data_IF_262680439333
#
_entry.id   IF_262680439333
#
_cell.length_a   1.000
_cell.length_b   1.000
_cell.length_c   1.000
_cell.angle_alpha   90.00
_cell.angle_beta   90.00
_cell.angle_gamma   90.00
#
_symmetry.space_group_name_H-M   'P 1'
#
loop_
_entity.id
_entity.type
_entity.pdbx_description
1 polymer ?
#
# COMPACT_ATOMS: atom_id res chain seq x y z
N UNK A 1 6.93 4.35 -9.13
CA UNK A 1 6.79 5.60 -9.73
C UNK A 1 6.26 5.30 -10.90
N UNK A 2 5.66 5.81 -11.81
CA UNK A 2 5.67 6.16 -13.43
C UNK A 2 5.87 7.15 -13.98
N UNK A 3 7.06 6.99 -14.73
CA UNK A 3 7.70 8.33 -15.44
C UNK A 3 6.83 9.45 -16.00
N UNK A 4 6.70 10.62 -16.04
CA UNK A 4 5.77 11.44 -16.15
C UNK A 4 6.12 11.90 -17.65
N UNK A 5 5.20 12.07 -18.40
CA UNK A 5 5.42 12.55 -19.87
C UNK A 5 6.08 13.81 -20.06
N UNK A 6 6.43 14.13 -21.26
CA UNK A 6 7.27 15.61 -22.12
C UNK A 6 6.01 16.56 -21.43
N UNK A 7 4.82 16.21 -21.97
CA UNK A 7 3.76 17.34 -21.91
C UNK A 7 2.81 16.68 -20.47
N UNK A 8 2.37 17.57 -19.18
CA UNK A 8 2.10 17.95 -18.36
C UNK A 8 0.34 18.42 -18.66
N UNK A 9 -0.96 17.97 -17.72
CA UNK A 9 -2.00 18.57 -17.86
C UNK A 9 -1.91 19.57 -16.66
N UNK A 10 -2.96 20.94 -16.84
CA UNK A 10 -2.84 21.63 -16.16
C UNK A 10 -2.94 21.08 -14.52
N UNK A 11 -3.97 20.16 -14.49
CA UNK A 11 -4.33 19.62 -13.01
C UNK A 11 -3.77 18.35 -12.96
N UNK A 12 -2.84 17.34 -13.39
CA UNK A 12 -2.10 16.66 -13.03
C UNK A 12 -1.64 16.61 -11.72
N UNK A 13 -2.31 15.36 -10.86
CA UNK A 13 -1.90 14.56 -9.51
C UNK A 13 -1.68 13.47 -9.66
N UNK A 14 -1.03 13.19 -8.14
CA UNK A 14 -1.23 11.57 -8.19
C UNK A 14 -2.39 11.56 -7.08
N UNK A 15 -3.59 10.52 -7.62
CA UNK A 15 -4.46 10.50 -6.84
C UNK A 15 -4.67 9.75 -5.73
N UNK A 16 -3.55 8.29 -5.61
CA UNK A 16 -3.09 7.90 -4.19
C UNK A 16 -2.43 8.87 -2.92
N UNK A 17 -1.54 10.07 -3.92
CA UNK A 17 -1.13 10.98 -2.83
C UNK A 17 -2.17 11.88 -2.31
N UNK A 18 -2.92 12.27 -2.65
CA UNK A 18 -3.89 13.44 -2.46
C UNK A 18 -4.65 12.64 -1.63
N UNK A 19 -5.71 11.37 -1.84
CA UNK A 19 -5.96 10.31 -0.84
C UNK A 19 -5.20 10.44 0.19
N UNK A 20 -3.85 9.68 0.42
CA UNK A 20 -2.85 9.99 1.23
C UNK A 20 -3.55 10.97 2.70
N UNK A 21 -2.48 12.30 1.60
CA UNK A 21 -3.21 13.66 2.51
C UNK A 21 -4.18 13.56 2.91
N UNK A 22 -5.44 13.56 2.18
CA UNK A 22 -6.68 13.62 2.69
C UNK A 22 -7.00 12.88 4.31
N UNK A 23 -6.38 12.20 4.25
CA UNK A 23 -6.46 10.69 5.50
C UNK A 23 -5.59 11.02 6.42
N UNK A 24 -4.49 11.67 6.08
CA UNK A 24 -3.56 11.80 7.28
C UNK A 24 -3.94 13.81 8.12
N UNK A 25 -4.62 14.14 7.46
CA UNK A 25 -5.55 15.79 7.32
C UNK A 25 -6.77 15.72 7.86
N UNK A 26 -7.74 14.48 8.19
CA UNK A 26 -8.40 14.34 8.61
C UNK A 26 -8.99 14.82 9.97
N UNK A 27 -9.94 15.48 10.77
CA UNK A 27 -10.49 15.57 11.70
C UNK A 27 -11.55 14.55 12.22
N UNK A 28 -11.62 13.22 11.58
CA UNK A 28 -12.08 11.89 11.57
C UNK A 28 -11.53 11.07 12.70
N UNK A 29 -12.05 10.60 13.83
CA UNK A 29 -11.20 9.91 14.51
C UNK A 29 -11.88 8.53 15.06
N UNK A 30 -11.04 7.61 14.94
CA UNK A 30 -11.53 5.95 15.20
C UNK A 30 -11.63 5.89 16.68
N UNK A 31 -12.12 6.39 17.34
CA UNK A 31 -12.09 6.63 19.00
C UNK A 31 -12.28 5.24 19.48
N UNK A 32 -12.34 5.21 20.82
CA UNK A 32 -12.85 3.86 21.85
C UNK A 32 -14.37 3.68 21.72
N UNK A 33 -15.54 4.66 21.68
CA UNK A 33 -16.40 4.37 21.02
C UNK A 33 -17.09 4.06 19.94
N UNK A 34 -16.19 4.55 19.31
CA UNK A 34 -16.44 4.04 17.38
C UNK A 34 -16.33 2.37 17.49
N UNK A 35 -15.19 1.49 18.19
CA UNK A 35 -14.58 0.17 18.51
C UNK A 35 -15.66 -0.66 19.12
N UNK A 36 -16.04 0.29 20.54
CA UNK A 36 -17.27 -0.25 21.25
C UNK A 36 -18.39 -0.58 21.16
N UNK A 37 -19.02 0.43 19.77
CA UNK A 37 -19.98 0.12 18.74
C UNK A 37 -20.16 -1.15 17.72
N UNK A 38 -18.66 -1.35 17.40
CA UNK A 38 -19.10 -2.13 16.19
C UNK A 38 -17.77 -3.28 16.35
N UNK A 39 -18.62 -4.66 16.19
CA UNK A 39 -17.33 -5.72 16.44
C UNK A 39 -16.92 -5.82 15.70
N UNK A 40 -15.77 -6.57 15.60
CA UNK A 40 -14.81 -6.82 14.44
C UNK A 40 -15.55 -7.80 13.41
N UNK A 41 -16.20 -8.91 13.62
CA UNK A 41 -16.87 -9.25 12.68
C UNK A 41 -17.90 -8.70 11.80
N UNK A 42 -18.24 -7.40 12.51
CA UNK A 42 -18.93 -6.39 11.38
C UNK A 42 -18.12 -5.43 10.45
N UNK A 43 -17.48 -4.98 10.67
CA UNK A 43 -16.31 -4.21 10.44
C UNK A 43 -15.12 -4.95 9.27
N UNK A 44 -15.49 -6.50 9.65
CA UNK A 44 -14.83 -7.19 8.02
C UNK A 44 -15.54 -7.48 6.60
N UNK A 45 -17.16 -6.56 6.82
CA UNK A 45 -17.70 -6.68 6.01
C UNK A 45 -17.72 -4.80 5.19
N UNK A 46 -16.92 -3.97 5.93
CA UNK A 46 -16.71 -2.92 4.88
C UNK A 46 -15.77 -2.76 3.70
N UNK A 47 -16.15 -2.01 3.62
CA UNK A 47 -14.89 -2.31 2.54
C UNK A 47 -13.48 -1.19 2.59
N UNK A 48 -12.34 -1.19 2.01
CA UNK A 48 -11.23 -0.70 2.23
C UNK A 48 -11.60 0.82 2.80
N UNK A 49 -12.27 1.51 1.59
CA UNK A 49 -12.35 2.68 1.66
C UNK A 49 -13.70 3.34 2.50
N UNK A 50 -14.21 2.43 3.46
CA UNK A 50 -15.43 2.85 4.68
C UNK A 50 -14.45 2.84 5.51
N UNK A 51 -13.55 1.52 5.52
CA UNK A 51 -12.71 1.25 7.21
C UNK A 51 -11.55 2.98 7.14
N UNK A 52 -11.24 2.95 6.09
CA UNK A 52 -10.18 4.21 6.15
C UNK A 52 -11.47 5.46 5.93
N UNK A 53 -12.04 5.30 5.64
CA UNK A 53 -13.31 7.00 6.07
C UNK A 53 -13.51 6.93 7.45
N UNK A 54 -13.53 5.75 8.59
CA UNK A 54 -13.89 6.19 9.98
C UNK A 54 -12.78 7.10 10.38
N UNK A 55 -11.41 7.48 9.97
CA UNK A 55 -10.42 8.26 10.67
C UNK A 55 -9.51 7.84 11.11
N UNK A 56 -8.22 8.64 11.70
CA UNK A 56 -7.58 8.34 12.86
C UNK A 56 -7.47 7.31 13.96
N UNK A 57 -6.72 6.40 14.54
CA UNK A 57 -6.77 6.10 15.68
C UNK A 57 -6.54 6.46 16.96
N UNK A 58 -6.98 6.87 17.90
CA UNK A 58 -6.49 7.95 18.57
C UNK A 58 -5.99 7.20 20.00
N UNK A 59 -6.68 6.19 20.40
CA UNK A 59 -5.52 5.49 21.55
C UNK A 59 -4.82 4.07 21.61
N UNK A 60 -4.30 3.59 22.02
CA UNK A 60 -4.01 2.37 21.49
C UNK A 60 -4.73 1.02 22.07
N UNK A 61 -5.32 -0.05 21.29
CA UNK A 61 -6.34 -0.77 20.95
C UNK A 61 -5.80 -2.16 21.24
N UNK A 62 -6.50 -2.62 22.16
CA UNK A 62 -6.43 -3.89 22.25
C UNK A 62 -7.62 -5.10 21.91
N UNK A 63 -7.42 -6.09 21.04
CA UNK A 63 -8.54 -7.16 20.88
C UNK A 63 -9.28 -8.08 21.82
N UNK A 64 -10.00 -7.99 22.51
CA UNK A 64 -11.00 -8.70 23.15
C UNK A 64 -11.56 -9.54 22.26
N UNK A 65 -10.93 -10.84 22.48
CA UNK A 65 -12.32 -11.82 21.63
C UNK A 65 -13.44 -12.38 22.45
N UNK A 66 -13.60 -12.09 23.85
CA UNK A 66 -15.00 -12.29 24.74
C UNK A 66 -15.78 -11.40 24.20
N UNK A 67 -15.84 -10.12 23.63
CA UNK A 67 -16.90 -9.10 23.22
C UNK A 67 -16.89 -9.06 21.92
N UNK A 68 -15.79 -9.18 20.94
CA UNK A 68 -15.47 -9.50 19.24
C UNK A 68 -15.01 -7.78 19.37
N UNK A 69 -14.50 -7.18 20.16
CA UNK A 69 -14.44 -5.80 19.58
C UNK A 69 -13.01 -5.19 20.25
N UNK A 70 -12.95 -4.12 19.96
CA UNK A 70 -11.49 -3.11 20.08
C UNK A 70 -11.39 -2.66 21.60
N UNK A 71 -10.86 -2.76 22.58
CA UNK A 71 -10.91 -2.00 23.91
C UNK A 71 -9.26 -1.31 23.76
N UNK A 72 -9.58 0.11 24.32
CA UNK A 72 -8.81 1.27 24.77
C UNK A 72 -7.79 0.37 25.95
N UNK A 73 -6.56 0.91 26.15
CA UNK A 73 -5.89 0.34 26.67
C UNK A 73 -5.05 1.83 26.92
N UNK A 74 -4.25 1.68 28.04
CA UNK A 74 -3.14 2.49 28.27
C UNK A 74 -2.14 2.12 28.05
N UNK A 75 -0.96 3.36 27.54
CA UNK A 75 0.12 3.29 27.12
C UNK A 75 1.16 2.16 27.83
N UNK A 76 1.01 2.38 29.03
CA UNK A 76 1.40 1.44 30.55
C UNK A 76 1.36 0.22 29.83
N UNK A 77 0.15 -0.27 30.25
CA UNK A 77 -0.44 -1.51 29.89
C UNK A 77 0.04 -2.23 28.66
N UNK A 78 0.72 -1.08 27.11
CA UNK A 78 0.19 -1.76 25.85
C UNK A 78 1.88 -2.19 26.41
N UNK A 79 2.97 -1.05 26.66
CA UNK A 79 4.26 -1.49 26.59
C UNK A 79 4.74 -2.44 27.57
N UNK A 80 3.62 -2.75 28.54
CA UNK A 80 4.31 -4.26 29.44
C UNK A 80 4.02 -5.35 28.96
N UNK A 81 2.50 -5.41 28.23
CA UNK A 81 2.15 -6.78 27.50
C UNK A 81 3.58 -7.39 26.25
N UNK A 82 3.57 -5.96 25.42
CA UNK A 82 4.64 -6.27 24.27
C UNK A 82 5.59 -6.42 24.84
N UNK A 83 6.73 -6.50 25.75
CA UNK A 83 7.83 -6.63 26.56
C UNK A 83 7.89 -7.79 27.16
N UNK A 84 6.48 -8.31 28.10
CA UNK A 84 6.25 -9.67 28.64
C UNK A 84 6.42 -10.59 27.52
N UNK A 85 5.34 -10.29 26.05
CA UNK A 85 5.84 -11.09 25.14
C UNK A 85 6.90 -11.48 24.52
N UNK A 86 7.89 -10.40 24.20
CA UNK A 86 9.32 -10.37 23.48
C UNK A 86 9.86 -11.48 24.41
N UNK A 87 10.09 -10.87 25.83
CA UNK A 87 10.83 -11.53 26.73
C UNK A 87 10.39 -13.01 26.73
N UNK A 88 9.05 -13.23 26.48
CA UNK A 88 8.90 -14.95 26.35
C UNK A 88 9.35 -16.05 25.45
N UNK A 89 9.80 -15.02 24.53
CA UNK A 89 10.71 -16.26 23.03
C UNK A 89 11.96 -16.54 23.81
N UNK A 90 12.48 -17.96 23.25
CA UNK A 90 13.57 -18.52 23.62
C UNK A 90 15.14 -17.88 22.96
N UNK A 91 14.76 -17.19 21.87
CA UNK A 91 15.89 -15.75 21.37
C UNK A 91 15.22 -15.05 20.13
N UNK A 92 16.30 -14.36 20.40
CA UNK A 92 15.34 -12.96 19.89
C UNK A 92 15.30 -13.26 18.17
N UNK A 93 15.96 -14.07 17.36
CA UNK A 93 15.80 -14.35 15.91
C UNK A 93 14.38 -15.40 15.97
N UNK A 94 13.60 -15.72 16.60
CA UNK A 94 12.42 -15.72 16.99
C UNK A 94 11.11 -14.36 16.01
N UNK A 95 11.87 -13.19 16.41
CA UNK A 95 10.99 -11.89 16.31
C UNK A 95 11.74 -11.12 15.12
N UNK A 96 11.03 -11.06 14.34
CA UNK A 96 11.16 -9.96 12.91
C UNK A 96 10.39 -8.44 13.11
N UNK A 97 11.63 -7.62 12.75
CA UNK A 97 10.89 -6.25 13.07
C UNK A 97 10.98 -5.57 11.42
N UNK A 98 9.47 -5.42 11.49
CA UNK A 98 9.17 -5.11 10.07
C UNK A 98 8.54 -3.37 9.71
N UNK A 99 8.77 -2.54 9.27
CA UNK A 99 8.01 -1.60 9.18
C UNK A 99 7.58 -0.94 8.10
N UNK A 100 7.05 0.46 7.57
CA UNK A 100 6.43 0.65 6.37
C UNK A 100 7.51 2.02 6.18
N UNK A 101 7.77 2.05 4.60
CA UNK A 101 8.21 3.28 3.90
C UNK A 101 7.84 4.35 4.17
N UNK A 102 6.53 4.61 4.66
CA UNK A 102 6.04 6.06 4.86
C UNK A 102 6.17 5.79 6.52
N UNK A 103 6.95 5.10 7.34
CA UNK A 103 7.42 5.63 8.34
C UNK A 103 8.69 6.83 8.50
N UNK A 104 8.39 7.54 9.60
CA UNK A 104 9.77 8.99 9.65
C UNK A 104 10.61 8.18 10.01
N UNK A 105 12.02 8.87 9.19
CA UNK A 105 13.32 8.27 9.30
C UNK A 105 13.67 8.29 11.27
N UNK A 106 13.53 8.89 12.05
CA UNK A 106 13.44 9.45 13.27
C UNK A 106 12.69 8.39 14.23
N UNK A 107 11.44 7.73 13.54
CA UNK A 107 10.95 6.46 13.93
C UNK A 107 11.50 5.43 13.36
N UNK A 108 12.40 5.26 12.24
CA UNK A 108 12.29 3.86 11.66
C UNK A 108 14.08 3.87 12.47
N UNK A 109 14.97 4.82 12.43
CA UNK A 109 15.88 4.86 13.79
C UNK A 109 15.87 4.41 14.96
N UNK A 110 14.69 4.53 16.10
CA UNK A 110 14.49 4.39 16.66
C UNK A 110 13.91 2.75 17.08
N UNK A 111 13.14 2.39 15.97
CA UNK A 111 12.64 1.06 15.78
C UNK A 111 13.92 -0.07 15.64
N UNK A 112 14.93 0.89 14.67
CA UNK A 112 16.33 -0.40 14.36
C UNK A 112 17.34 -0.42 15.77
N UNK A 113 16.86 0.46 16.34
CA UNK A 113 17.66 0.92 17.80
C UNK A 113 17.32 -0.06 18.53
N UNK A 114 16.02 -0.02 19.04
CA UNK A 114 15.33 -1.36 19.75
C UNK A 114 15.38 -2.49 19.98
N UNK A 115 15.09 -2.68 18.31
CA UNK A 115 15.04 -4.04 17.79
C UNK A 115 17.26 -4.64 17.97
N UNK A 116 17.80 -3.84 17.53
CA UNK A 116 19.34 -4.15 18.31
C UNK A 116 19.57 -4.56 19.68
N UNK A 117 19.18 -3.66 20.35
CA UNK A 117 19.17 -3.86 21.86
C UNK A 117 18.37 -5.49 22.06
N UNK A 118 17.26 -5.21 21.66
CA UNK A 118 16.28 -6.95 21.68
C UNK A 118 17.31 -7.64 21.87
N UNK A 119 18.14 -7.45 20.63
CA UNK A 119 19.16 -8.36 20.38
C UNK A 119 18.63 -9.61 18.99
N UNK A 120 18.19 -8.62 17.82
CA UNK A 120 17.50 -9.02 16.33
C UNK A 120 18.06 -8.04 15.21
N UNK A 121 18.41 -8.87 14.45
CA UNK A 121 19.06 -8.45 12.90
C UNK A 121 17.89 -9.11 12.16
N UNK A 122 16.72 -9.54 12.10
CA UNK A 122 15.92 -10.12 10.81
C UNK A 122 14.91 -8.83 10.99
N UNK A 123 15.24 -7.78 10.02
CA UNK A 123 14.47 -7.13 9.20
C UNK A 123 14.24 -7.18 7.74
N UNK A 124 13.21 -7.91 7.21
CA UNK A 124 13.03 -8.56 6.23
C UNK A 124 12.74 -6.81 5.09
N UNK A 125 13.66 -7.07 4.21
CA UNK A 125 13.74 -5.51 3.19
C UNK A 125 12.36 -5.61 1.93
N UNK A 126 12.17 -4.38 1.97
CA UNK A 126 10.97 -4.17 1.18
C UNK A 126 11.57 -4.45 -0.23
N UNK A 127 12.95 -3.85 -0.57
CA UNK A 127 13.48 -4.45 -1.97
C UNK A 127 13.45 -5.92 -2.56
N UNK A 128 13.96 -7.00 -1.49
CA UNK A 128 13.61 -7.86 -1.93
C UNK A 128 12.32 -8.26 -2.22
N UNK A 129 11.53 -8.12 -1.43
CA UNK A 129 9.80 -8.49 -1.67
C UNK A 129 9.62 -7.60 -3.20
N UNK A 130 9.74 -6.35 -3.27
CA UNK A 130 9.36 -5.10 -4.22
C UNK A 130 10.05 -5.70 -5.48
N UNK A 131 11.22 -5.56 -5.56
CA UNK A 131 12.09 -5.39 -7.14
C UNK A 131 13.39 -6.14 -7.02
N UNK A 132 13.83 -7.12 -5.81
CA UNK A 132 15.00 -7.89 -5.82
C UNK A 132 14.80 -9.14 -6.74
N UNK A 133 13.34 -9.82 -6.95
CA UNK A 133 13.11 -10.82 -7.78
C UNK A 133 13.31 -10.28 -9.28
N UNK A 134 12.99 -9.02 -9.39
CA UNK A 134 12.75 -8.34 -10.96
C UNK A 134 14.28 -8.76 -11.52
N UNK A 135 15.23 -8.45 -10.46
CA UNK A 135 16.91 -8.10 -10.79
C UNK A 135 17.15 -9.55 -10.83
N UNK A 136 16.86 -10.47 -10.00
CA UNK A 136 17.44 -11.97 -10.10
C UNK A 136 17.27 -12.79 -11.00
N UNK A 137 15.81 -12.35 -11.55
CA UNK A 137 15.10 -13.23 -12.60
C UNK A 137 15.76 -12.30 -14.28
N UNK A 138 15.54 -10.98 -14.34
CA UNK A 138 15.95 -10.71 -14.94
C UNK A 138 17.45 -10.77 -16.07
N UNK A 139 18.35 -10.36 -15.05
CA UNK A 139 19.65 -10.71 -15.14
C UNK A 139 20.07 -11.49 -15.68
N UNK A 140 19.80 -13.16 -15.54
CA UNK A 140 20.29 -14.11 -16.45
C UNK A 140 19.56 -14.13 -17.17
N UNK A 141 18.65 -13.44 -17.71
CA UNK A 141 17.44 -13.64 -18.87
C UNK A 141 18.04 -12.92 -19.73
N UNK A 142 17.97 -11.31 -19.78
CA UNK A 142 18.43 -10.15 -20.57
C UNK A 142 19.41 -9.68 -20.40
N UNK A 143 20.64 -9.70 -19.62
CA UNK A 143 21.54 -8.94 -18.57
C UNK A 143 20.95 -8.03 -18.41
N UNK A 144 19.93 -7.13 -17.44
CA UNK A 144 20.00 -6.42 -17.07
C UNK A 144 18.69 -6.50 -15.84
N UNK A 145 18.73 -6.16 -14.92
CA UNK A 145 17.79 -6.45 -13.37
C UNK A 145 17.00 -5.48 -13.94
N UNK A 146 16.07 -5.03 -15.03
CA UNK A 146 15.34 -4.23 -15.00
C UNK A 146 14.41 -4.19 -16.64
N UNK A 147 13.29 -3.27 -16.39
CA UNK A 147 12.51 -3.44 -17.86
C UNK A 147 13.57 -2.18 -18.66
N UNK A 148 13.47 -2.57 -19.92
CA UNK A 148 14.23 -2.57 -21.41
C UNK A 148 13.35 -1.65 -22.15
N UNK A 149 11.89 -1.19 -21.94
CA UNK A 149 11.27 -0.14 -22.67
C UNK A 149 10.77 1.36 -22.19
N UNK A 150 10.78 2.06 -22.99
CA UNK A 150 10.97 3.42 -22.49
C UNK A 150 9.24 3.95 -22.58
N UNK A 151 8.94 5.08 -22.32
CA UNK A 151 7.42 5.18 -21.96
C UNK A 151 6.92 5.85 -23.41
N UNK A 152 7.98 6.27 -24.55
CA UNK A 152 6.95 6.46 -25.89
C UNK A 152 6.80 5.17 -26.59
N UNK A 153 7.71 3.77 -26.48
CA UNK A 153 7.30 2.68 -26.88
C UNK A 153 5.53 2.30 -26.42
N UNK A 154 4.84 2.34 -25.44
CA UNK A 154 3.39 2.15 -25.26
C UNK A 154 2.66 3.24 -26.27
N UNK A 155 3.32 4.24 -27.19
CA UNK A 155 2.58 4.86 -28.24
C UNK A 155 2.55 4.39 -29.54
N UNK A 156 3.16 3.05 -29.48
CA UNK A 156 3.22 2.31 -30.70
C UNK A 156 3.26 1.11 -30.82
N UNK A 157 2.68 0.19 -29.57
CA UNK A 157 2.29 -0.83 -29.19
C UNK A 157 1.09 -1.12 -29.50
N UNK A 158 0.67 -2.31 -29.53
CA UNK A 158 -0.61 -3.27 -30.43
C UNK A 158 -1.56 -3.90 -29.26
N UNK A 159 -0.37 -4.23 -28.16
CA UNK A 159 -1.03 -4.99 -27.03
C UNK A 159 -0.08 -4.69 -25.74
N UNK A 160 -0.79 -4.85 -24.99
CA UNK A 160 0.08 -4.76 -23.71
C UNK A 160 -0.55 -5.79 -22.48
N UNK A 161 0.06 -6.36 -22.19
CA UNK A 161 0.04 -7.82 -21.10
C UNK A 161 0.62 -7.15 -19.65
N UNK A 162 -0.26 -7.23 -19.11
CA UNK A 162 -0.34 -6.70 -17.56
C UNK A 162 -0.71 -8.23 -16.90
N UNK A 163 0.18 -8.72 -16.33
CA UNK A 163 0.75 -10.16 -15.52
C UNK A 163 0.67 -9.86 -14.00
N UNK A 164 0.32 -9.90 -13.40
CA UNK A 164 0.09 -9.94 -11.59
C UNK A 164 0.13 -8.26 -11.13
N UNK A 165 -0.24 -7.46 -11.83
CA UNK A 165 -0.03 -6.03 -11.43
C UNK A 165 -1.50 -5.52 -11.40
N UNK A 166 -1.68 -4.27 -10.25
CA UNK A 166 -2.37 -3.81 -10.07
C UNK A 166 -1.59 -1.77 -10.19
N UNK A 167 -2.07 -1.83 -11.55
CA UNK A 167 -1.84 -0.05 -11.66
C UNK A 167 -2.19 0.73 -11.27
N UNK A 168 -4.05 0.52 -11.05
CA UNK A 168 -4.47 1.32 -9.87
C UNK A 168 -4.23 1.84 -8.39
N UNK A 169 -3.34 0.67 -8.14
CA UNK A 169 -3.12 1.05 -6.65
C UNK A 169 -1.57 1.44 -6.61
N UNK A 170 -1.13 0.51 -7.20
CA UNK A 170 0.56 0.83 -6.98
C UNK A 170 1.03 2.16 -8.25
N UNK A 171 0.87 2.04 -9.19
CA UNK A 171 0.74 2.94 -10.44
C UNK A 171 -0.13 4.22 -11.12
N UNK A 172 -0.46 4.52 -10.45
CA UNK A 172 -1.97 5.15 -11.09
C UNK A 172 -1.84 6.15 -11.98
N UNK A 173 -0.35 6.57 -12.20
CA UNK A 173 -0.42 7.10 -13.57
C UNK A 173 0.04 6.45 -14.56
N UNK A 174 -0.03 5.30 -14.73
CA UNK A 174 0.05 4.23 -15.69
C UNK A 174 -1.59 4.27 -16.40
N UNK A 175 -2.41 4.44 -15.92
CA UNK A 175 -3.38 4.11 -16.10
C UNK A 175 -3.92 5.09 -17.04
N UNK A 176 -3.70 6.20 -17.13
CA UNK A 176 -3.04 7.26 -18.20
C UNK A 176 -2.83 6.62 -19.20
N UNK A 177 -1.76 5.96 -18.97
CA UNK A 177 -0.72 5.96 -20.54
C UNK A 177 -1.52 3.55 -21.22
N UNK A 178 -2.18 3.77 -20.22
CA UNK A 178 -3.10 2.55 -20.43
C UNK A 178 -4.25 3.03 -21.47
N UNK A 179 -4.93 3.53 -21.15
CA UNK A 179 -6.00 4.57 -21.67
C UNK A 179 -5.53 4.98 -22.90
N UNK A 180 -4.57 5.65 -23.07
CA UNK A 180 -4.23 6.43 -24.43
C UNK A 180 -3.86 4.91 -25.61
N UNK A 181 -3.54 4.06 -24.95
CA UNK A 181 -3.23 2.68 -25.76
C UNK A 181 -4.19 2.06 -25.93
N UNK A 182 -5.17 1.85 -25.14
CA UNK A 182 -6.93 1.48 -25.51
C UNK A 182 -7.35 2.38 -26.49
N UNK A 183 -7.41 3.80 -26.38
CA UNK A 183 -8.18 4.75 -27.13
C UNK A 183 -7.65 4.55 -28.88
N UNK A 184 -6.28 4.64 -28.66
CA UNK A 184 -5.16 4.47 -30.23
C UNK A 184 -6.17 2.69 -30.73
N UNK A 185 -6.65 2.08 -30.19
CA UNK A 185 -7.21 0.65 -30.76
C UNK A 185 -6.23 -0.13 -29.97
N UNK A 186 -5.38 -0.50 -29.24
CA UNK A 186 -4.19 -1.66 -29.28
C UNK A 186 -5.21 -2.39 -27.90
N UNK A 187 -4.31 -3.72 -27.75
CA UNK A 187 -5.54 -4.37 -26.74
C UNK A 187 -5.02 -4.83 -25.66
N UNK A 188 -5.12 -4.46 -24.28
CA UNK A 188 -4.72 -4.64 -22.97
C UNK A 188 -5.23 -6.33 -22.28
N UNK A 189 -4.36 -6.66 -22.22
CA UNK A 189 -4.81 -8.30 -21.43
C UNK A 189 -3.78 -8.40 -20.21
N UNK A 190 -5.10 -8.71 -18.93
CA UNK A 190 -4.73 -8.55 -17.57
C UNK A 190 -4.54 -10.11 -17.18
N UNK A 191 -3.58 -10.86 -16.64
CA UNK A 191 -3.59 -11.79 -15.77
C UNK A 191 -2.82 -11.95 -14.61
N UNK A 192 -4.35 -11.65 -13.87
CA UNK A 192 -4.29 -11.67 -12.51
C UNK A 192 -5.04 -12.59 -11.81
N UNK A 193 -4.74 -13.72 -10.63
CA UNK A 193 -5.51 -14.08 -9.82
C UNK A 193 -6.54 -12.98 -8.83
N UNK A 194 -6.10 -12.14 -8.80
CA UNK A 194 -7.42 -10.95 -8.17
C UNK A 194 -8.10 -10.06 -8.98
N UNK A 195 -8.96 -9.58 -8.92
CA UNK A 195 -10.24 -8.87 -9.78
C UNK A 195 -9.60 -7.07 -8.69
N UNK A 196 -8.35 -6.57 -10.04
CA UNK A 196 -8.24 -5.54 -9.48
C UNK A 196 -9.04 -4.44 -10.36
N UNK A 197 -9.79 -3.71 -9.46
CA UNK A 197 -10.22 -2.16 -10.34
C UNK A 197 -10.29 -1.56 -11.06
N UNK A 198 -8.71 -1.13 -10.93
CA UNK A 198 -7.97 -0.56 -11.94
C UNK A 198 -7.75 -1.43 -13.32
N UNK A 199 -8.12 -2.36 -13.24
CA UNK A 199 -7.72 -2.50 -14.41
C UNK A 199 -8.98 -3.29 -15.36
N UNK A 200 -10.04 -3.08 -14.33
CA UNK A 200 -11.62 -3.23 -15.35
C UNK A 200 -12.66 -1.95 -15.11
N UNK A 201 -11.87 -0.90 -14.62
CA UNK A 201 -12.66 0.16 -14.59
C UNK A 201 -11.81 1.27 -14.24
N UNK A 202 -11.58 2.48 -14.88
CA UNK A 202 -10.98 3.76 -14.95
C UNK A 202 -11.79 4.75 -15.17
N UNK A 203 -11.99 5.68 -14.06
CA UNK A 203 -12.30 6.87 -14.81
C UNK A 203 -11.56 7.86 -14.41
N UNK A 204 -11.04 9.27 -15.86
CA UNK A 204 -9.83 9.14 -16.01
C UNK A 204 -9.96 11.15 -15.45
N UNK A 205 -9.77 11.75 -13.93
CA UNK A 205 -9.92 12.24 -13.05
C UNK A 205 -9.72 13.68 -13.75
N UNK A 206 -8.70 13.88 -14.85
CA UNK A 206 -8.52 15.11 -15.55
C UNK A 206 -9.85 15.64 -16.62
N UNK A 207 -10.83 14.39 -16.79
CA UNK A 207 -11.52 14.41 -18.28
C UNK A 207 -12.99 14.48 -17.27
N UNK A 208 -13.37 15.76 -17.54
CA UNK A 208 -15.13 16.18 -16.95
C UNK A 208 -16.31 15.18 -17.75
N UNK A 209 -15.85 15.07 -18.76
CA UNK A 209 -16.78 13.77 -19.54
C UNK A 209 -16.47 12.35 -18.95
N UNK A 210 -15.48 12.07 -19.27
CA UNK A 210 -15.14 10.47 -18.23
C UNK A 210 -15.50 10.22 -17.23
N UNK A 211 -15.54 11.55 -16.43
CA UNK A 211 -16.12 11.29 -14.78
C UNK A 211 -17.78 11.30 -14.75
N UNK A 212 -18.53 11.68 -15.50
CA UNK A 212 -19.58 11.72 -15.24
C UNK A 212 -20.71 10.44 -16.36
N UNK A 213 -19.47 9.75 -17.08
CA UNK A 213 -20.28 8.66 -17.99
C UNK A 213 -19.44 7.35 -17.50
#
# INVERSE_FOLDING_TARGET
AWPDPGHRAPMELCENGVKAVSWETTNKKASPEFFSRHPVSTLWHYSDYELENIGRLTHPMKYDAASDTWQAVDWDIAFQEIGERLRSYDSAQQVEFYTSGRTSNEAAFLYQLFAREYGSSNFPDCSNMCHGPTSTGLTPAIGLGKGTVELEDFDHCDLVICIGHNPGTNHPRMLTTLRDVAKRGAKIISINPLNERGLERFSFPQSAKEMFT
#
